data_IF_882980232842
#
_entry.id   IF_882980232842
#
_cell.length_a   1.000
_cell.length_b   1.000
_cell.length_c   1.000
_cell.angle_alpha   90.00
_cell.angle_beta   90.00
_cell.angle_gamma   90.00
#
_symmetry.space_group_name_H-M   'P 1'
#
loop_
_entity.id
_entity.type
_entity.pdbx_description
1 polymer ?
#
# COMPACT_ATOMS: atom_id res chain seq x y z
N UNK A 1 -52.05 31.19 -25.90
CA UNK A 1 -51.12 32.39 -26.05
C UNK A 1 -50.22 32.13 -25.75
N UNK A 2 -49.37 30.82 -27.12
CA UNK A 2 -47.96 31.09 -27.78
C UNK A 2 -47.49 30.05 -27.02
N UNK A 3 -46.43 28.92 -26.69
CA UNK A 3 -46.11 28.46 -27.98
C UNK A 3 -44.19 28.54 -27.89
N UNK A 4 -43.65 27.37 -28.81
CA UNK A 4 -42.01 28.18 -29.12
C UNK A 4 -41.10 27.46 -28.07
N UNK A 5 -40.72 25.82 -27.84
CA UNK A 5 -39.90 25.19 -29.00
C UNK A 5 -38.65 25.76 -29.62
N UNK A 6 -37.50 25.74 -29.46
CA UNK A 6 -36.34 24.98 -30.19
C UNK A 6 -35.20 24.62 -29.70
N UNK A 7 -35.14 23.57 -30.37
CA UNK A 7 -33.67 22.69 -30.04
C UNK A 7 -32.33 23.61 -30.55
N UNK A 8 -31.16 23.38 -30.13
CA UNK A 8 -29.90 22.94 -30.91
C UNK A 8 -29.10 22.01 -30.55
N UNK A 9 -29.22 20.76 -31.21
CA UNK A 9 -28.04 19.74 -31.79
C UNK A 9 -27.13 20.45 -32.64
N UNK A 10 -26.02 20.05 -31.89
CA UNK A 10 -24.66 19.92 -32.97
C UNK A 10 -23.49 19.45 -32.00
N UNK A 11 -23.47 17.92 -32.39
CA UNK A 11 -23.08 17.55 -34.02
C UNK A 11 -21.44 17.72 -33.71
N UNK A 12 -20.38 17.20 -33.63
CA UNK A 12 -18.96 17.20 -34.25
C UNK A 12 -18.45 16.33 -34.05
N UNK A 13 -18.44 15.53 -35.45
CA UNK A 13 -17.68 14.54 -35.97
C UNK A 13 -16.10 14.81 -35.64
N UNK A 14 -15.50 13.39 -35.43
CA UNK A 14 -14.80 12.57 -36.45
C UNK A 14 -13.82 13.38 -37.24
N UNK A 15 -12.92 13.02 -36.60
CA UNK A 15 -11.18 12.74 -37.41
C UNK A 15 -10.09 12.64 -36.72
N UNK A 16 -8.82 11.80 -36.84
CA UNK A 16 -7.97 11.85 -37.21
C UNK A 16 -7.49 10.05 -36.45
N UNK A 17 -8.23 9.12 -37.40
CA UNK A 17 -7.89 7.89 -38.02
C UNK A 17 -6.85 8.02 -38.89
N UNK A 18 -5.14 8.42 -38.67
CA UNK A 18 -4.15 8.38 -39.52
C UNK A 18 -2.92 8.31 -38.72
N UNK A 19 -2.30 6.78 -38.77
CA UNK A 19 -1.00 6.56 -38.70
C UNK A 19 -0.29 5.02 -38.85
N UNK A 20 -0.90 4.13 -39.51
CA UNK A 20 -0.17 3.35 -39.59
C UNK A 20 1.24 2.95 -40.48
N UNK A 21 2.12 2.48 -40.05
CA UNK A 21 3.42 1.43 -40.83
C UNK A 21 4.46 2.72 -41.65
N UNK A 22 5.43 2.59 -40.62
CA UNK A 22 6.53 3.00 -40.99
C UNK A 22 7.46 2.35 -40.36
N UNK A 23 8.46 1.41 -39.54
CA UNK A 23 9.23 0.80 -40.47
C UNK A 23 10.05 -0.95 -39.92
N UNK A 24 9.50 -1.98 -40.46
CA UNK A 24 10.57 -2.66 -40.15
C UNK A 24 12.09 -2.59 -40.62
N UNK A 25 12.81 -3.16 -40.17
CA UNK A 25 14.02 -3.29 -40.70
C UNK A 25 15.46 -2.41 -40.47
N UNK A 26 16.17 -3.49 -39.49
CA UNK A 26 17.19 -3.38 -39.63
C UNK A 26 17.74 -4.26 -37.60
N UNK A 27 18.01 -5.47 -38.25
CA UNK A 27 18.38 -6.42 -37.71
C UNK A 27 20.13 -5.57 -37.71
N UNK A 28 20.78 -6.92 -36.78
CA UNK A 28 21.90 -7.20 -36.30
C UNK A 28 23.28 -6.39 -36.53
N UNK A 29 23.67 -5.78 -35.32
CA UNK A 29 24.89 -5.51 -35.04
C UNK A 29 24.95 -5.24 -33.37
N UNK A 30 25.91 -5.71 -32.88
CA UNK A 30 25.91 -5.61 -31.22
C UNK A 30 25.40 -6.41 -29.82
N UNK A 31 25.30 -7.62 -30.40
CA UNK A 31 25.85 -8.64 -29.53
C UNK A 31 27.74 -8.61 -29.47
N UNK A 32 27.73 -8.63 -27.69
CA UNK A 32 29.04 -8.41 -26.81
C UNK A 32 29.63 -7.32 -26.32
N UNK A 33 28.39 -6.74 -25.33
CA UNK A 33 29.30 -6.22 -24.31
C UNK A 33 28.43 -6.63 -22.76
N UNK A 34 28.41 -7.57 -22.67
CA UNK A 34 27.55 -8.09 -21.29
C UNK A 34 28.87 -8.99 -20.91
N UNK A 35 29.57 -8.35 -19.66
CA UNK A 35 30.15 -9.32 -18.25
C UNK A 35 31.08 -8.19 -17.97
N UNK A 36 30.57 -7.21 -17.44
CA UNK A 36 31.41 -6.17 -16.44
C UNK A 36 30.55 -5.08 -16.08
N UNK A 37 29.88 -5.26 -15.27
CA UNK A 37 28.95 -4.25 -14.23
C UNK A 37 28.12 -5.24 -12.97
N UNK A 38 28.20 -6.27 -12.03
CA UNK A 38 27.57 -6.58 -11.61
C UNK A 38 28.36 -7.00 -10.40
N UNK A 39 28.78 -5.99 -9.51
CA UNK A 39 29.75 -5.68 -8.44
C UNK A 39 29.79 -4.11 -8.03
N UNK A 40 28.85 -3.47 -7.09
CA UNK A 40 28.54 -2.41 -6.14
C UNK A 40 27.51 -2.01 -6.25
N UNK A 41 26.18 -2.60 -5.32
CA UNK A 41 25.29 -1.97 -5.14
C UNK A 41 24.61 -2.76 -3.86
N UNK A 42 25.38 -2.85 -2.99
CA UNK A 42 25.11 -2.81 -1.33
C UNK A 42 26.40 -2.50 -0.53
N UNK A 43 26.12 -1.15 -0.89
CA UNK A 43 26.23 -0.19 0.48
C UNK A 43 26.04 1.25 0.02
N UNK A 44 24.76 1.02 0.27
CA UNK A 44 23.92 2.54 0.63
C UNK A 44 23.25 3.17 1.36
N UNK A 45 23.37 2.48 2.45
CA UNK A 45 23.14 2.54 3.97
C UNK A 45 24.40 3.37 4.48
N UNK A 46 25.84 3.62 4.10
CA UNK A 46 26.40 4.37 4.75
C UNK A 46 27.08 5.40 4.40
N UNK A 47 26.58 5.25 3.15
CA UNK A 47 27.17 6.91 2.14
C UNK A 47 25.98 8.48 2.40
N UNK A 48 25.01 7.56 2.82
CA UNK A 48 24.01 8.94 3.07
C UNK A 48 24.54 9.34 4.57
N UNK A 49 24.98 8.90 5.86
CA UNK A 49 25.33 9.08 6.32
C UNK A 49 26.61 10.41 6.61
N UNK A 50 27.60 9.73 5.71
CA UNK A 50 28.81 10.97 5.33
C UNK A 50 28.54 12.02 5.01
N UNK A 51 27.06 12.32 3.91
CA UNK A 51 26.99 13.48 3.22
C UNK A 51 25.83 14.46 4.61
N UNK A 52 25.52 13.69 5.45
CA UNK A 52 24.95 14.37 6.66
C UNK A 52 25.42 15.53 7.58
N UNK A 53 27.07 15.40 7.40
CA UNK A 53 27.89 15.93 8.31
C UNK A 53 27.62 17.29 7.35
N UNK A 54 27.97 17.31 6.29
CA UNK A 54 27.75 18.54 6.17
C UNK A 54 26.82 19.36 5.54
N UNK A 55 25.49 19.00 6.17
CA UNK A 55 24.26 20.05 6.19
C UNK A 55 23.48 19.87 6.95
N UNK A 56 23.66 20.99 8.20
CA UNK A 56 22.96 21.00 9.63
C UNK A 56 21.35 20.77 9.61
N UNK A 57 20.85 21.37 8.12
CA UNK A 57 19.41 21.26 8.05
C UNK A 57 19.13 19.95 7.60
N UNK A 58 19.87 19.06 6.83
CA UNK A 58 19.40 17.46 6.45
C UNK A 58 20.01 16.74 8.11
N UNK A 59 20.84 17.15 9.00
CA UNK A 59 21.10 16.60 10.26
C UNK A 59 19.90 16.90 11.47
N UNK A 60 19.51 18.04 11.04
CA UNK A 60 17.93 17.98 12.01
C UNK A 60 17.20 17.27 11.26
N UNK A 61 16.94 17.10 10.20
CA UNK A 61 15.77 16.87 9.21
C UNK A 61 15.57 15.34 10.06
N UNK A 62 16.80 14.61 9.84
CA UNK A 62 16.89 13.35 10.17
C UNK A 62 16.71 13.30 11.75
N UNK A 63 17.02 14.10 12.26
CA UNK A 63 16.92 13.87 14.07
C UNK A 63 15.37 13.72 14.13
N UNK A 64 14.75 14.84 13.33
CA UNK A 64 12.76 14.40 13.33
C UNK A 64 12.68 13.45 12.97
N UNK A 65 12.74 12.79 12.12
CA UNK A 65 12.79 11.37 11.39
C UNK A 65 12.91 10.24 12.21
N UNK A 66 13.87 10.14 12.52
CA UNK A 66 13.93 9.12 14.16
C UNK A 66 13.36 9.07 14.93
N UNK A 67 13.23 10.28 15.68
CA UNK A 67 12.12 10.55 17.01
C UNK A 67 10.79 9.90 16.10
N UNK A 68 10.12 10.26 15.08
CA UNK A 68 9.02 9.80 14.75
C UNK A 68 8.98 8.80 14.16
N UNK A 69 9.80 7.81 14.01
CA UNK A 69 10.48 6.34 13.93
C UNK A 69 10.02 5.74 15.07
N UNK A 70 10.71 6.14 15.97
CA UNK A 70 10.96 5.34 17.17
C UNK A 70 9.45 5.69 18.25
N UNK A 71 8.96 6.87 17.67
CA UNK A 71 7.71 6.83 18.29
C UNK A 71 6.40 6.38 18.03
N UNK A 72 6.52 5.91 16.11
CA UNK A 72 5.71 5.20 15.58
C UNK A 72 6.00 3.73 15.83
N UNK A 73 6.86 3.22 16.15
CA UNK A 73 7.34 2.19 16.12
C UNK A 73 6.85 1.25 17.77
N UNK A 74 7.01 2.15 18.75
CA UNK A 74 6.22 1.68 19.98
C UNK A 74 5.28 2.05 20.28
N UNK A 75 5.01 3.26 19.72
CA UNK A 75 3.21 3.45 19.52
C UNK A 75 2.10 3.94 18.43
N UNK A 76 2.31 3.01 17.56
CA UNK A 76 1.49 3.01 16.47
C UNK A 76 0.02 3.70 15.88
N UNK A 77 -0.96 3.27 17.35
CA UNK A 77 -1.85 4.18 17.50
C UNK A 77 -1.70 6.03 17.03
N UNK A 78 -0.36 6.12 17.73
CA UNK A 78 -0.28 7.91 17.23
C UNK A 78 -0.01 7.61 15.65
N UNK A 79 0.04 6.97 14.96
CA UNK A 79 -0.15 7.19 13.68
C UNK A 79 -0.63 8.74 12.61
N UNK A 80 -2.52 7.96 13.58
CA UNK A 80 -3.43 8.68 13.10
C UNK A 80 -3.85 9.69 13.92
N UNK A 81 -3.02 9.90 14.89
CA UNK A 81 -3.50 11.42 15.79
C UNK A 81 -2.41 12.04 15.75
N UNK A 82 -1.38 12.21 15.33
CA UNK A 82 -0.25 12.42 15.28
C UNK A 82 -0.31 14.47 14.11
N UNK A 83 -0.68 13.45 13.00
CA UNK A 83 -0.94 14.64 12.18
C UNK A 83 -2.52 16.11 12.68
N UNK A 84 -3.36 15.35 13.30
CA UNK A 84 -4.59 15.88 13.65
C UNK A 84 -3.78 17.17 15.25
N UNK A 85 -2.88 16.03 15.69
CA UNK A 85 -2.17 17.10 16.84
C UNK A 85 -1.37 18.20 16.28
N UNK A 86 -0.80 18.01 15.64
CA UNK A 86 0.02 19.19 14.50
C UNK A 86 -0.75 20.15 13.96
N UNK A 87 -1.71 19.87 13.50
CA UNK A 87 -2.83 20.97 12.85
C UNK A 87 -4.06 21.88 14.15
N UNK A 88 -3.71 20.98 14.97
CA UNK A 88 -4.47 22.04 16.26
C UNK A 88 -3.22 22.71 16.71
N UNK A 89 -2.48 21.99 16.46
CA UNK A 89 -1.15 22.64 17.64
C UNK A 89 -0.34 24.27 16.56
N UNK A 90 -1.04 24.16 15.25
CA UNK A 90 -0.97 25.36 14.28
C UNK A 90 -2.30 26.42 14.18
N UNK A 91 -3.25 25.49 14.62
CA UNK A 91 -4.44 26.43 15.18
C UNK A 91 -4.35 27.07 16.51
N UNK A 92 -2.93 27.42 16.77
CA UNK A 92 -2.87 28.04 18.08
C UNK A 92 -2.94 26.82 19.82
N UNK A 93 -3.65 25.49 19.72
CA UNK A 93 -3.53 24.49 20.94
C UNK A 93 -2.25 24.46 21.54
N UNK A 94 -2.77 24.42 22.67
CA UNK A 94 -1.39 23.93 23.52
C UNK A 94 -1.70 22.34 23.76
N UNK A 95 -0.56 21.80 24.46
CA UNK A 95 -0.46 20.48 24.28
C UNK A 95 0.10 19.77 25.81
N UNK A 96 -0.45 19.81 26.68
CA UNK A 96 0.19 19.33 28.03
C UNK A 96 0.02 17.88 27.94
N UNK A 97 1.43 16.71 27.62
CA UNK A 97 1.63 15.77 27.48
C UNK A 97 1.47 15.04 29.08
N UNK A 98 1.58 15.96 29.97
CA UNK A 98 1.23 15.25 31.77
C UNK A 98 0.29 14.80 31.77
N UNK A 99 -0.78 15.13 30.82
CA UNK A 99 -2.44 14.69 31.08
C UNK A 99 -2.10 13.36 30.22
N UNK A 100 -1.62 13.07 29.15
CA UNK A 100 -1.57 11.91 28.59
C UNK A 100 -1.53 10.35 29.83
N UNK A 101 -2.81 9.51 29.20
CA UNK A 101 -2.66 8.53 30.39
C UNK A 101 -0.94 7.33 30.10
N UNK A 102 -0.66 7.73 28.78
CA UNK A 102 0.53 6.93 28.39
C UNK A 102 1.90 7.64 28.65
N UNK A 103 2.59 7.33 29.70
CA UNK A 103 3.40 8.12 29.99
C UNK A 103 5.06 7.52 29.11
N UNK A 104 4.51 6.90 28.50
CA UNK A 104 6.03 6.57 27.36
C UNK A 104 5.51 7.29 26.25
N UNK A 105 4.56 7.28 25.37
CA UNK A 105 3.81 8.07 24.31
C UNK A 105 3.96 9.34 24.27
N UNK A 106 4.00 9.86 25.81
CA UNK A 106 4.13 11.52 26.24
C UNK A 106 5.44 11.84 26.39
N UNK A 107 6.64 10.79 26.77
CA UNK A 107 7.89 11.38 26.61
C UNK A 107 8.42 10.93 25.28
N UNK A 108 7.86 10.13 24.09
CA UNK A 108 8.13 9.98 22.22
C UNK A 108 7.98 11.22 21.96
N UNK A 109 6.51 11.48 22.05
CA UNK A 109 6.24 13.07 21.26
C UNK A 109 7.23 14.05 22.17
N UNK A 110 7.47 13.88 23.66
CA UNK A 110 8.13 14.96 24.13
C UNK A 110 9.80 15.30 22.96
N UNK A 111 9.77 14.26 22.88
CA UNK A 111 10.97 14.26 22.16
C UNK A 111 11.16 14.75 20.54
N UNK A 112 9.85 14.44 19.99
CA UNK A 112 9.63 14.34 19.07
C UNK A 112 9.47 16.43 18.33
N UNK A 113 8.46 16.52 19.63
CA UNK A 113 8.44 18.36 20.06
C UNK A 113 9.98 19.17 20.20
N UNK A 114 10.38 18.65 21.20
CA UNK A 114 11.42 19.14 21.18
C UNK A 114 12.70 19.36 20.05
N UNK A 115 12.87 18.14 18.87
CA UNK A 115 13.10 17.95 17.73
C UNK A 115 13.17 19.48 16.81
N UNK A 116 11.82 19.60 17.10
CA UNK A 116 11.11 20.76 16.14
C UNK A 116 11.30 22.11 17.14
N UNK A 117 11.84 22.58 17.58
CA UNK A 117 12.18 23.32 18.30
C UNK A 117 12.59 24.86 17.75
N UNK A 118 13.53 24.53 16.62
CA UNK A 118 14.24 25.10 15.72
C UNK A 118 13.27 25.82 14.67
N UNK A 119 11.96 25.36 14.79
CA UNK A 119 11.01 24.86 14.09
C UNK A 119 9.67 26.00 14.57
N UNK A 120 9.58 26.78 15.51
CA UNK A 120 8.86 27.05 16.42
C UNK A 120 8.13 26.46 17.40
N UNK A 121 8.24 25.35 17.39
CA UNK A 121 7.72 24.40 18.55
C UNK A 121 8.35 24.70 19.73
N UNK A 122 7.76 25.33 20.78
CA UNK A 122 8.33 25.53 22.08
C UNK A 122 7.65 25.19 23.17
N UNK A 123 7.88 24.64 24.45
CA UNK A 123 7.29 24.71 25.48
C UNK A 123 7.35 25.81 26.62
N UNK A 124 5.77 25.59 26.86
CA UNK A 124 5.55 26.95 27.65
C UNK A 124 5.82 26.83 28.85
N UNK A 125 5.86 27.47 29.86
CA UNK A 125 6.34 27.83 31.20
C UNK A 125 5.03 26.63 32.42
N UNK A 126 3.61 26.72 31.27
CA UNK A 126 2.47 25.95 31.70
C UNK A 126 3.03 24.62 32.07
N UNK A 127 3.98 24.44 31.17
CA UNK A 127 4.22 22.92 30.64
C UNK A 127 4.11 22.32 29.15
N UNK A 128 2.98 23.03 28.73
CA UNK A 128 2.31 22.91 27.37
C UNK A 128 3.23 23.06 26.51
N UNK A 129 2.77 22.24 25.24
CA UNK A 129 3.42 22.86 23.98
C UNK A 129 2.78 23.04 23.30
N UNK A 130 3.43 24.16 22.09
CA UNK A 130 2.59 25.24 21.62
C UNK A 130 3.57 25.39 20.21
N UNK A 131 3.35 25.77 19.30
CA UNK A 131 3.46 26.59 18.04
C UNK A 131 3.36 28.22 17.99
N UNK A 132 4.64 28.66 17.54
CA UNK A 132 4.74 29.98 17.39
C UNK A 132 5.14 29.78 15.79
N UNK A 133 4.24 30.62 14.96
CA UNK A 133 4.58 30.77 13.63
C UNK A 133 5.06 32.12 13.47
N UNK A 134 6.45 31.64 12.68
CA UNK A 134 7.71 32.63 12.56
C UNK A 134 7.09 33.93 11.34
N UNK A 135 5.80 34.41 11.54
CA UNK A 135 4.70 35.25 10.19
C UNK A 135 3.79 35.54 10.74
N UNK A 136 3.15 36.66 9.98
CA UNK A 136 1.78 37.06 10.53
C UNK A 136 0.51 36.03 9.85
N UNK A 137 0.96 34.80 9.29
CA UNK A 137 -0.07 34.11 8.75
C UNK A 137 -0.50 32.92 9.67
N UNK A 138 -1.53 32.62 10.13
CA UNK A 138 -1.98 31.08 10.65
C UNK A 138 -2.58 30.31 9.09
N UNK A 139 -1.53 29.54 9.05
CA UNK A 139 -1.35 27.86 8.06
C UNK A 139 -1.57 27.26 9.37
N UNK A 140 -2.98 26.67 9.04
CA UNK A 140 -3.21 25.59 10.20
C UNK A 140 -2.51 24.19 9.36
N UNK A 141 -2.03 24.40 8.30
CA UNK A 141 -1.36 23.31 7.59
C UNK A 141 0.27 23.29 7.18
N UNK A 142 0.74 23.99 8.20
CA UNK A 142 2.04 24.53 7.84
C UNK A 142 2.67 23.23 8.28
N UNK A 143 2.75 22.84 9.78
CA UNK A 143 3.43 22.00 10.80
C UNK A 143 3.33 20.72 10.07
N UNK A 144 1.84 20.09 9.39
CA UNK A 144 1.87 19.27 8.47
C UNK A 144 2.87 18.88 7.22
N UNK A 145 2.99 20.19 6.66
CA UNK A 145 3.53 20.26 5.30
C UNK A 145 4.87 20.63 5.67
N UNK A 146 5.62 21.01 6.79
CA UNK A 146 6.81 21.10 7.24
C UNK A 146 7.19 19.42 7.76
N UNK A 147 6.74 18.63 7.93
CA UNK A 147 6.70 17.51 8.74
C UNK A 147 7.20 16.46 7.28
N UNK A 148 5.87 16.26 6.18
CA UNK A 148 6.42 15.75 4.88
C UNK A 148 7.30 16.25 3.95
N UNK A 149 7.48 17.85 4.32
CA UNK A 149 8.56 18.25 3.47
C UNK A 149 10.06 17.45 4.03
N UNK A 150 10.32 17.64 5.59
CA UNK A 150 11.34 16.63 6.12
C UNK A 150 11.48 15.22 6.09
N UNK A 151 10.10 14.78 5.86
CA UNK A 151 10.44 13.10 5.30
C UNK A 151 10.50 12.89 3.82
N UNK A 152 10.24 13.88 3.00
CA UNK A 152 10.62 13.85 1.68
C UNK A 152 11.39 13.77 1.66
N UNK A 153 12.89 15.04 1.86
CA UNK A 153 14.17 15.48 1.96
C UNK A 153 15.19 14.10 2.87
N UNK A 154 14.43 13.09 3.69
CA UNK A 154 15.43 12.04 3.86
C UNK A 154 14.88 11.09 3.25
N UNK A 155 14.00 11.38 2.27
CA UNK A 155 13.37 10.03 0.85
C UNK A 155 12.89 9.40 1.41
N UNK A 156 11.87 9.42 2.39
CA UNK A 156 10.50 8.96 3.16
C UNK A 156 9.45 8.96 2.37
N UNK A 157 9.28 9.51 0.76
CA UNK A 157 8.01 9.86 -0.09
C UNK A 157 6.88 9.03 -0.17
N UNK A 158 6.71 9.43 -0.79
CA UNK A 158 5.20 8.51 -1.18
C UNK A 158 5.72 7.57 -2.02
N UNK A 159 6.17 8.41 -3.54
CA UNK A 159 6.83 6.93 -4.59
C UNK A 159 7.68 5.87 -3.71
N UNK A 160 8.27 6.24 -2.75
CA UNK A 160 9.57 4.71 -1.94
C UNK A 160 8.26 4.19 -1.07
N UNK A 161 7.31 4.82 -0.55
CA UNK A 161 6.75 3.76 -0.13
C UNK A 161 5.92 2.94 -1.24
N UNK A 162 5.30 3.55 -2.23
CA UNK A 162 4.72 2.68 -3.72
C UNK A 162 5.13 1.30 -3.99
N UNK A 163 6.56 1.96 -4.32
CA UNK A 163 7.94 1.56 -4.68
C UNK A 163 7.95 -0.19 -3.59
N UNK A 164 7.93 0.46 -2.24
CA UNK A 164 7.99 -0.86 -1.08
C UNK A 164 7.15 -1.53 -1.23
N UNK A 165 5.75 -1.05 -1.10
CA UNK A 165 4.60 -2.00 -1.38
C UNK A 165 4.69 -2.79 -2.57
N UNK A 166 4.78 -2.18 -3.79
CA UNK A 166 4.89 -2.96 -4.87
C UNK A 166 6.18 -3.76 -5.13
N UNK A 167 7.21 -3.70 -4.44
CA UNK A 167 8.41 -4.91 -4.42
C UNK A 167 8.01 -5.87 -3.55
N UNK A 168 7.37 -5.62 -2.09
CA UNK A 168 7.25 -6.50 -1.54
C UNK A 168 6.12 -7.71 -2.21
N UNK A 169 5.08 -6.77 -2.66
CA UNK A 169 3.97 -7.34 -3.43
C UNK A 169 4.38 -8.81 -4.14
N UNK A 170 5.71 -7.99 -5.23
CA UNK A 170 6.09 -8.85 -6.13
C UNK A 170 7.38 -9.70 -5.90
N UNK A 171 7.65 -9.44 -4.32
CA UNK A 171 8.65 -10.60 -3.84
C UNK A 171 7.85 -11.72 -3.17
N UNK A 172 6.39 -11.38 -2.67
CA UNK A 172 5.24 -12.30 -2.28
C UNK A 172 4.90 -13.14 -3.36
N UNK A 173 4.74 -12.88 -4.22
CA UNK A 173 4.19 -13.44 -5.42
C UNK A 173 5.69 -14.31 -6.06
N UNK A 174 6.63 -14.15 -6.06
CA UNK A 174 8.09 -14.60 -6.31
C UNK A 174 8.36 -15.83 -5.53
N UNK A 175 8.06 -15.50 -3.67
CA UNK A 175 8.36 -16.79 -3.02
C UNK A 175 6.81 -17.98 -3.03
N UNK A 176 5.99 -16.98 -3.06
CA UNK A 176 4.52 -17.85 -3.38
C UNK A 176 4.45 -18.38 -4.63
N UNK A 177 5.71 -18.51 -5.45
CA UNK A 177 5.51 -19.53 -6.45
C UNK A 177 5.34 -21.06 -6.05
N UNK A 178 4.16 -21.92 -6.51
CA UNK A 178 4.04 -22.66 -6.11
C UNK A 178 4.63 -23.18 -7.61
N UNK A 179 5.79 -24.56 -7.64
CA UNK A 179 6.22 -24.79 -9.41
C UNK A 179 5.13 -24.99 -10.49
N UNK A 180 5.68 -23.77 -11.10
CA UNK A 180 4.64 -23.76 -12.53
C UNK A 180 3.95 -24.17 -13.02
N UNK A 181 4.32 -25.67 -13.03
CA UNK A 181 3.93 -27.02 -12.67
C UNK A 181 2.39 -27.46 -11.90
N UNK A 182 2.53 -27.14 -10.99
CA UNK A 182 1.58 -27.05 -9.93
C UNK A 182 0.33 -26.25 -10.60
N UNK A 183 -0.04 -25.03 -11.33
CA UNK A 183 -0.87 -24.36 -11.17
C UNK A 183 -1.33 -24.40 -12.25
N UNK A 184 -0.80 -25.26 -13.32
CA UNK A 184 -1.23 -25.63 -14.34
C UNK A 184 -1.97 -27.04 -14.56
N UNK A 185 -1.24 -28.01 -13.51
CA UNK A 185 -2.09 -28.94 -13.48
C UNK A 185 -3.66 -28.57 -12.66
N UNK A 186 -3.18 -27.92 -11.54
CA UNK A 186 -4.72 -27.81 -10.93
C UNK A 186 -5.74 -27.07 -11.76
N UNK A 187 -5.61 -25.86 -12.70
CA UNK A 187 -5.72 -25.21 -13.65
C UNK A 187 -6.51 -26.63 -14.88
N UNK A 188 -6.15 -27.49 -15.34
CA UNK A 188 -6.68 -28.47 -16.28
C UNK A 188 -7.28 -30.28 -15.37
N UNK A 189 -7.73 -30.10 -14.24
CA UNK A 189 -7.82 -30.81 -13.18
C UNK A 189 -9.35 -30.34 -12.89
N UNK A 190 -9.31 -28.98 -12.59
CA UNK A 190 -10.45 -27.96 -12.50
C UNK A 190 -11.17 -27.85 -13.32
N UNK A 191 -10.54 -27.53 -14.93
CA UNK A 191 -11.17 -27.56 -16.30
C UNK A 191 -12.15 -29.11 -16.63
N UNK A 192 -10.90 -29.92 -16.09
CA UNK A 192 -11.40 -31.32 -15.92
C UNK A 192 -12.84 -31.51 -15.54
N UNK A 193 -13.02 -31.72 -13.96
CA UNK A 193 -14.35 -31.27 -13.72
C UNK A 193 -15.08 -30.44 -13.83
N UNK A 194 -15.07 -29.25 -14.41
CA UNK A 194 -16.22 -28.51 -14.15
C UNK A 194 -16.32 -29.10 -16.12
N UNK A 195 -15.56 -29.85 -16.96
CA UNK A 195 -16.25 -30.21 -18.02
C UNK A 195 -17.20 -31.29 -18.00
N UNK A 196 -17.21 -32.20 -16.63
CA UNK A 196 -18.12 -33.36 -16.54
C UNK A 196 -19.48 -32.61 -16.38
N UNK A 197 -19.39 -31.34 -15.25
CA UNK A 197 -20.40 -30.45 -15.05
C UNK A 197 -20.98 -29.95 -16.28
N UNK A 198 -20.75 -30.16 -17.10
CA UNK A 198 -21.65 -29.49 -18.01
C UNK A 198 -23.25 -27.95 -17.96
N UNK A 199 -23.08 -27.23 -17.75
CA UNK A 199 -24.78 -26.87 -17.85
C UNK A 199 -25.25 -27.32 -18.84
N UNK A 200 -26.54 -27.87 -18.53
CA UNK A 200 -26.98 -28.07 -19.24
C UNK A 200 -28.12 -27.00 -19.37
N UNK A 201 -28.50 -26.46 -21.10
CA UNK A 201 -28.58 -25.34 -20.93
C UNK A 201 -30.27 -25.35 -20.99
N UNK A 202 -30.51 -26.18 -20.53
CA UNK A 202 -31.91 -26.06 -19.89
C UNK A 202 -32.23 -25.00 -18.88
N UNK A 203 -33.06 -24.24 -18.21
CA UNK A 203 -32.84 -23.16 -17.72
C UNK A 203 -33.16 -23.23 -16.12
N UNK A 204 -33.33 -24.24 -16.29
CA UNK A 204 -33.77 -25.35 -14.52
C UNK A 204 -31.95 -25.69 -13.88
N UNK A 205 -30.95 -24.94 -14.47
CA UNK A 205 -29.62 -25.67 -14.28
C UNK A 205 -29.45 -25.50 -12.78
N UNK A 206 -28.65 -26.95 -12.42
CA UNK A 206 -28.09 -26.96 -10.65
C UNK A 206 -27.64 -25.86 -10.42
N UNK A 207 -27.97 -25.07 -9.41
CA UNK A 207 -27.32 -24.17 -8.51
C UNK A 207 -25.96 -24.59 -7.85
N UNK A 208 -25.58 -26.10 -7.65
CA UNK A 208 -24.49 -26.58 -7.34
C UNK A 208 -22.99 -25.98 -8.27
N UNK A 209 -23.90 -26.40 -9.70
CA UNK A 209 -22.82 -26.18 -10.52
C UNK A 209 -22.30 -24.83 -10.63
N UNK A 210 -23.24 -23.33 -10.75
CA UNK A 210 -22.65 -22.23 -10.89
C UNK A 210 -21.84 -21.86 -9.48
N UNK A 211 -22.61 -22.38 -8.05
CA UNK A 211 -21.66 -22.13 -6.66
C UNK A 211 -20.20 -23.13 -7.02
N UNK A 212 -19.94 -24.35 -7.74
CA UNK A 212 -18.91 -25.06 -7.77
C UNK A 212 -17.73 -24.24 -8.74
N UNK A 213 -18.09 -23.15 -9.78
CA UNK A 213 -17.63 -22.63 -10.49
C UNK A 213 -16.90 -20.90 -9.69
N UNK A 214 -17.81 -20.36 -9.21
CA UNK A 214 -17.54 -19.10 -8.46
C UNK A 214 -16.30 -19.61 -7.32
N UNK A 215 -16.59 -20.60 -6.82
CA UNK A 215 -15.67 -21.40 -5.68
C UNK A 215 -13.97 -21.70 -6.35
N UNK A 216 -14.14 -22.37 -7.96
CA UNK A 216 -13.28 -22.78 -8.57
C UNK A 216 -12.46 -21.23 -9.13
N UNK A 217 -12.78 -19.94 -9.25
CA UNK A 217 -12.64 -18.77 -9.49
C UNK A 217 -11.95 -17.77 -7.88
N UNK A 218 -12.83 -18.10 -6.83
CA UNK A 218 -11.90 -17.55 -5.57
C UNK A 218 -10.93 -18.30 -5.18
N UNK A 219 -10.15 -19.65 -5.71
CA UNK A 219 -8.97 -20.40 -5.99
C UNK A 219 -8.20 -19.61 -6.54
N UNK A 220 -8.86 -19.19 -7.67
CA UNK A 220 -7.72 -19.19 -8.15
C UNK A 220 -7.28 -17.48 -8.14
N UNK A 221 -8.11 -17.01 -7.38
CA UNK A 221 -7.60 -15.25 -7.39
C UNK A 221 -6.94 -15.51 -5.73
N UNK A 222 -6.47 -16.12 -5.14
CA UNK A 222 -6.15 -16.96 -3.68
C UNK A 222 -7.00 -16.51 -2.37
N UNK A 223 -8.00 -16.44 -2.58
CA UNK A 223 -8.58 -15.90 -1.31
C UNK A 223 -9.09 -17.68 -0.86
N UNK A 224 -9.10 -17.17 1.02
CA UNK A 224 -8.91 -18.55 1.78
C UNK A 224 -10.62 -18.65 1.21
N UNK A 225 -11.17 -19.84 1.55
CA UNK A 225 -12.60 -20.54 1.24
C UNK A 225 -12.82 -21.58 2.85
N UNK A 226 -13.75 -21.15 3.73
CA UNK A 226 -14.14 -21.85 4.67
C UNK A 226 -14.86 -22.65 4.35
N UNK A 227 -14.50 -24.09 4.61
CA UNK A 227 -15.39 -25.32 4.16
C UNK A 227 -16.35 -25.37 5.09
N UNK A 228 -16.14 -25.14 6.74
CA UNK A 228 -17.27 -25.40 7.21
C UNK A 228 -18.49 -24.66 7.05
N UNK A 229 -19.49 -25.40 7.57
CA UNK A 229 -21.15 -25.11 7.68
C UNK A 229 -21.54 -25.61 6.48
N UNK A 230 -20.77 -26.71 5.60
CA UNK A 230 -21.32 -27.28 4.47
C UNK A 230 -21.77 -28.53 5.16
N UNK A 231 -23.24 -28.55 4.73
CA UNK A 231 -24.10 -29.89 5.28
C UNK A 231 -23.71 -31.17 5.00
N UNK A 232 -23.29 -31.77 3.67
CA UNK A 232 -22.79 -32.70 3.27
C UNK A 232 -21.49 -32.89 3.21
N UNK A 233 -21.32 -34.04 4.24
CA UNK A 233 -19.85 -34.89 4.36
C UNK A 233 -19.65 -34.88 3.90
N UNK A 234 -19.79 -35.94 2.91
CA UNK A 234 -19.06 -36.27 1.44
C UNK A 234 -18.59 -35.08 0.56
N UNK A 235 -19.45 -34.14 -0.04
CA UNK A 235 -18.98 -33.03 -0.59
C UNK A 235 -17.79 -32.30 0.03
N UNK A 236 -17.61 -31.88 1.37
CA UNK A 236 -16.53 -31.68 2.09
C UNK A 236 -15.10 -32.14 2.05
N UNK A 237 -15.62 -33.72 2.12
CA UNK A 237 -14.26 -34.51 1.99
C UNK A 237 -13.75 -34.33 0.87
N UNK A 238 -14.60 -34.59 -0.56
CA UNK A 238 -14.44 -34.18 -1.84
C UNK A 238 -13.58 -33.04 -2.30
N UNK A 239 -14.13 -31.83 -1.25
CA UNK A 239 -13.63 -30.95 -1.67
C UNK A 239 -12.12 -30.80 -1.13
N UNK A 240 -12.15 -31.03 -0.03
CA UNK A 240 -11.11 -31.62 1.06
C UNK A 240 -9.21 -31.95 0.23
N UNK A 241 -10.27 -33.41 -0.88
CA UNK A 241 -9.64 -34.27 -1.18
C UNK A 241 -9.20 -33.11 -2.57
N UNK A 242 -9.54 -32.26 -3.25
CA UNK A 242 -9.48 -31.54 -4.24
C UNK A 242 -8.80 -30.00 -4.12
N UNK A 243 -8.65 -29.94 -2.64
CA UNK A 243 -7.77 -28.70 -2.02
C UNK A 243 -6.02 -29.01 -1.85
N UNK A 244 -6.15 -30.08 -1.21
CA UNK A 244 -5.23 -31.11 -1.11
C UNK A 244 -4.40 -31.90 -2.26
N UNK A 245 -5.22 -32.08 -3.58
CA UNK A 245 -4.72 -32.52 -4.92
C UNK A 245 -4.05 -31.10 -5.40
N UNK A 246 -4.79 -30.26 -5.14
CA UNK A 246 -4.27 -28.66 -5.77
C UNK A 246 -2.95 -28.04 -4.48
N UNK A 247 -2.83 -28.62 -4.00
CA UNK A 247 -1.57 -28.02 -2.90
C UNK A 247 -2.04 -27.10 -1.61
N UNK A 248 -3.24 -26.56 -2.13
CA UNK A 248 -3.82 -25.80 -1.10
C UNK A 248 -3.50 -26.21 0.92
N UNK A 249 -3.24 -25.65 1.62
CA UNK A 249 -2.96 -26.12 3.12
C UNK A 249 -3.97 -25.82 3.30
N UNK A 250 -4.27 -26.75 4.44
CA UNK A 250 -5.73 -26.19 5.50
C UNK A 250 -4.57 -25.72 6.62
N UNK A 251 -5.49 -24.20 6.91
CA UNK A 251 -5.25 -23.79 8.12
C UNK A 251 -6.46 -23.30 8.88
N UNK A 252 -6.23 -24.23 10.21
CA UNK A 252 -6.92 -23.30 11.43
C UNK A 252 -7.44 -22.02 11.66
N UNK A 253 -8.17 -21.70 11.04
CA UNK A 253 -8.90 -19.86 11.34
C UNK A 253 -8.88 -19.71 13.15
N UNK A 254 -8.30 -19.20 13.82
CA UNK A 254 -8.27 -19.14 15.59
C UNK A 254 -9.36 -18.51 15.34
N UNK A 255 -10.66 -19.17 15.88
CA UNK A 255 -11.96 -17.71 16.80
C UNK A 255 -11.14 -16.81 17.15
N UNK A 256 -11.16 -15.20 16.97
CA UNK A 256 -11.07 -13.94 17.93
C UNK A 256 -12.41 -14.16 18.59
N UNK A 257 -12.18 -14.36 19.81
CA UNK A 257 -12.95 -15.14 21.07
C UNK A 257 -13.59 -13.00 21.46
#
# INVERSE_FOLDING_TARGET
DDDDDDSSLMDSSEDSRRRRKSRKKSSKKKKDKKQKKKKKRSSGKDAAKEDAEKDPIAARNYAVVDRLYDLMHEHPGLASELPIMLIRMTSGTSFDLRQMSDVSAAQGLQNVFASMSSLGVTKESSGGWTWQSPGAGTDELFLLRLTRSMLNQVGLTMEAVDDYYGMNNEKQLQEAKPTANAKSAVQNETLGLLSKFKPSMDKDSNPLSLELIALCRMILEGQSISLEGLPDDNLRDAMEDLFAKAGLEKSEMVDDD
#
